data_IF_406971020871
#
_entry.id   IF_406971020871
#
_cell.length_a   1.000
_cell.length_b   1.000
_cell.length_c   1.000
_cell.angle_alpha   90.00
_cell.angle_beta   90.00
_cell.angle_gamma   90.00
#
_symmetry.space_group_name_H-M   'P 1'
#
loop_
_entity.id
_entity.type
_entity.pdbx_description
1 polymer ?
#
# COMPACT_ATOMS: atom_id res chain seq x y z
N UNK A 1 21.11 -3.69 -4.56
CA UNK A 1 19.37 -3.73 -3.81
C UNK A 1 19.40 -2.19 -3.53
N UNK A 2 18.27 -2.07 -3.65
CA UNK A 2 17.30 -0.60 -3.08
C UNK A 2 16.45 -0.73 -2.19
N UNK A 3 16.46 -0.22 -1.06
CA UNK A 3 15.25 -0.21 0.28
C UNK A 3 14.96 1.45 0.12
N UNK A 4 13.88 1.52 0.00
CA UNK A 4 13.02 2.91 0.63
C UNK A 4 11.82 2.43 1.77
N UNK A 5 12.32 3.22 3.21
CA UNK A 5 11.38 3.10 4.31
C UNK A 5 11.13 4.49 4.27
N UNK A 6 9.49 4.49 4.54
CA UNK A 6 9.02 6.10 4.79
C UNK A 6 7.98 5.93 5.82
N UNK A 7 7.65 6.72 6.95
CA UNK A 7 6.82 6.79 7.85
C UNK A 7 6.44 7.93 7.87
N UNK A 8 5.06 7.75 8.03
CA UNK A 8 3.93 8.92 8.25
C UNK A 8 3.26 8.97 9.56
N UNK A 9 3.35 10.04 9.94
CA UNK A 9 2.34 10.18 11.20
C UNK A 9 0.99 10.82 10.98
N UNK A 10 -0.14 10.38 11.81
CA UNK A 10 -1.41 10.75 11.21
C UNK A 10 -2.54 10.67 12.52
N UNK A 11 -2.89 11.55 13.34
CA UNK A 11 -4.26 11.73 13.87
C UNK A 11 -5.34 10.50 13.84
N UNK A 12 -5.53 9.92 12.72
CA UNK A 12 -6.18 8.95 12.75
C UNK A 12 -6.06 7.80 13.39
N UNK A 13 -7.06 7.23 13.60
CA UNK A 13 -7.44 6.30 14.41
C UNK A 13 -6.38 4.75 13.79
N UNK A 14 -5.98 4.10 14.42
CA UNK A 14 -5.13 2.80 13.51
C UNK A 14 -6.30 1.90 12.69
N UNK A 15 -6.92 1.49 13.88
CA UNK A 15 -8.43 0.86 12.58
C UNK A 15 -8.89 1.17 11.70
N UNK A 16 -8.91 2.88 11.60
CA UNK A 16 -9.51 3.69 10.46
C UNK A 16 -7.89 3.80 9.31
N UNK A 17 -6.95 4.27 10.11
CA UNK A 17 -5.97 4.31 9.03
C UNK A 17 -6.09 2.53 8.15
N UNK A 18 -5.59 1.52 8.84
CA UNK A 18 -5.75 0.14 8.37
C UNK A 18 -6.93 0.16 7.17
N UNK A 19 -8.25 0.52 8.07
CA UNK A 19 -9.32 0.00 7.12
C UNK A 19 -9.00 0.74 5.60
N UNK A 20 -8.26 1.70 5.27
CA UNK A 20 -7.95 2.70 4.00
C UNK A 20 -6.85 1.33 3.66
N UNK A 21 -6.08 1.49 4.40
CA UNK A 21 -5.31 0.40 3.53
C UNK A 21 -5.45 -0.89 2.92
N UNK A 22 -6.36 -1.60 3.91
CA UNK A 22 -7.01 -2.97 3.77
C UNK A 22 -7.79 -3.12 2.16
N UNK A 23 -7.99 -1.86 1.80
CA UNK A 23 -9.48 -1.47 0.90
C UNK A 23 -8.68 -1.48 -0.12
N UNK A 24 -7.96 -2.38 -0.82
CA UNK A 24 -7.32 -2.76 -1.92
C UNK A 24 -7.72 -2.21 -2.90
N UNK A 25 -8.95 -2.47 -3.26
CA UNK A 25 -9.50 -1.42 -4.33
C UNK A 25 -9.85 -0.50 -4.68
N UNK A 26 -9.63 0.59 -3.44
CA UNK A 26 -10.21 1.87 -3.25
C UNK A 26 -8.55 3.14 -3.13
N UNK A 27 -7.47 2.25 -3.59
CA UNK A 27 -6.23 2.74 -3.40
C UNK A 27 -6.09 4.09 -4.14
N UNK A 28 -6.85 4.33 -4.95
CA UNK A 28 -6.97 5.91 -5.72
C UNK A 28 -8.11 6.55 -5.40
N UNK A 29 -8.82 6.30 -4.52
CA UNK A 29 -10.04 7.03 -3.64
C UNK A 29 -9.69 7.00 -2.28
N UNK A 30 -8.95 6.61 -1.73
CA UNK A 30 -8.73 6.74 -0.11
C UNK A 30 -7.39 6.89 0.03
N UNK A 31 -6.28 6.67 -0.89
CA UNK A 31 -4.93 6.89 0.20
C UNK A 31 -3.99 7.60 -1.39
N UNK A 32 -4.06 7.55 -2.08
CA UNK A 32 -3.27 8.24 -3.20
C UNK A 32 -4.32 8.95 -4.81
N UNK A 33 -5.14 9.44 -4.52
CA UNK A 33 -6.38 10.56 -5.40
C UNK A 33 -5.21 10.96 -6.48
N UNK A 34 -5.36 11.21 -7.40
CA UNK A 34 -4.65 11.65 -8.58
C UNK A 34 -3.43 11.05 -8.64
N UNK A 35 -2.70 9.88 -8.01
CA UNK A 35 -1.28 9.56 -8.52
C UNK A 35 -1.73 8.30 -9.42
N UNK A 36 -2.63 7.23 -8.32
CA UNK A 36 -3.75 6.59 -8.92
C UNK A 36 -4.71 6.59 -9.54
N UNK A 37 -5.26 6.67 -10.33
CA UNK A 37 -6.09 6.99 -11.20
C UNK A 37 -7.23 5.79 -11.21
N UNK A 38 -6.90 4.42 -11.31
CA UNK A 38 -7.83 3.15 -11.37
C UNK A 38 -6.99 2.29 -10.89
N UNK A 39 -8.07 1.29 -10.23
CA UNK A 39 -7.90 -0.09 -9.32
C UNK A 39 -8.81 -0.79 -9.90
N UNK A 40 -8.44 -2.07 -10.35
CA UNK A 40 -9.08 -3.52 -11.09
C UNK A 40 -8.94 -4.37 -9.91
N UNK A 41 -9.67 -4.81 -9.00
CA UNK A 41 -9.22 -6.38 -8.56
C UNK A 41 -9.03 -7.41 -9.11
N UNK A 42 -8.27 -8.01 -8.97
CA UNK A 42 -8.67 -10.08 -9.71
C UNK A 42 -8.17 -10.89 -8.43
N UNK A 43 -8.47 -11.94 -8.25
CA UNK A 43 -7.84 -13.11 -7.29
C UNK A 43 -6.70 -12.90 -6.76
N UNK A 44 -6.38 -12.66 -5.91
CA UNK A 44 -5.20 -12.30 -5.00
C UNK A 44 -4.81 -11.16 -5.75
N UNK A 45 -5.06 -10.08 -6.62
CA UNK A 45 -3.53 -9.52 -6.76
C UNK A 45 -4.91 -7.92 -6.95
N UNK A 46 -4.20 -6.65 -7.56
CA UNK A 46 -4.87 -5.73 -7.80
C UNK A 46 -4.43 -4.67 -9.24
N UNK A 47 -5.10 -4.40 -9.97
CA UNK A 47 -3.98 -3.98 -11.27
C UNK A 47 -4.22 -2.32 -11.10
N UNK A 48 -3.52 -1.62 -10.79
CA UNK A 48 -3.07 -0.78 -10.56
C UNK A 48 -2.84 0.79 -11.90
N UNK A 49 -3.36 1.49 -12.10
CA UNK A 49 -3.00 2.37 -13.76
C UNK A 49 -2.54 3.84 -12.46
N UNK A 50 -1.40 3.99 -13.02
CA UNK A 50 -1.42 5.11 -12.83
C UNK A 50 -1.36 6.71 -13.48
N UNK A 51 -1.28 8.01 -13.16
CA UNK A 51 -2.01 8.87 -13.67
C UNK A 51 -0.86 9.10 -14.60
N UNK A 52 0.01 9.11 -14.95
CA UNK A 52 1.42 8.88 -15.94
C UNK A 52 0.90 7.67 -17.50
N UNK A 53 -0.14 6.78 -17.14
CA UNK A 53 -0.57 5.54 -17.68
C UNK A 53 -0.35 4.64 -17.51
N UNK A 54 1.07 4.09 -16.96
CA UNK A 54 1.51 3.44 -16.12
C UNK A 54 0.13 2.23 -15.45
N UNK A 55 0.52 1.09 -15.77
CA UNK A 55 -0.24 -0.08 -15.41
C UNK A 55 0.59 -0.99 -15.39
N UNK A 56 0.44 -1.37 -13.69
CA UNK A 56 1.37 -2.44 -12.86
C UNK A 56 0.25 -3.47 -11.81
N UNK A 57 0.45 -4.51 -12.28
CA UNK A 57 -0.42 -5.64 -11.77
C UNK A 57 0.48 -5.91 -10.24
N UNK A 58 -0.45 -6.23 -9.30
CA UNK A 58 0.24 -6.17 -7.43
C UNK A 58 -0.20 -7.17 -7.01
N UNK A 59 0.29 -8.62 -6.89
CA UNK A 59 0.14 -9.53 -6.41
C UNK A 59 0.22 -9.22 -4.68
N UNK A 60 -1.33 -9.61 -4.15
CA UNK A 60 -0.95 -9.34 -2.62
C UNK A 60 -0.62 -10.43 -2.00
N UNK A 61 0.65 -10.29 -1.36
CA UNK A 61 1.24 -12.00 -0.38
C UNK A 61 0.82 -11.85 0.64
N UNK A 62 0.30 -10.32 1.44
CA UNK A 62 0.12 -11.02 2.89
C UNK A 62 -1.00 -9.59 2.90
N UNK A 63 -2.56 -10.40 4.26
CA UNK A 63 -3.29 -8.75 4.03
C UNK A 63 -3.62 -9.90 5.34
N UNK A 64 -3.02 -8.80 6.58
CA UNK A 64 -3.00 -9.41 8.11
C UNK A 64 -3.09 -8.43 8.78
N UNK A 65 -4.76 -8.88 9.53
CA UNK A 65 -5.66 -7.33 10.24
C UNK A 65 -5.38 -7.69 11.39
N UNK A 66 -4.38 -8.85 11.99
CA UNK A 66 -4.17 -8.79 13.24
C UNK A 66 -3.18 -7.60 13.35
N UNK A 67 -1.90 -7.64 12.73
CA UNK A 67 -0.70 -6.83 12.38
C UNK A 67 -0.62 -5.77 11.61
N UNK A 68 -2.07 -5.30 10.93
CA UNK A 68 -2.27 -4.32 10.49
C UNK A 68 -1.31 -4.03 9.22
N UNK A 69 -0.90 -5.19 8.64
CA UNK A 69 -0.35 -5.50 7.69
C UNK A 69 -0.56 -5.88 6.20
N UNK A 70 -0.04 -4.61 5.21
CA UNK A 70 -0.30 -5.87 3.78
C UNK A 70 1.33 -5.68 2.99
N UNK A 71 1.45 -6.32 2.41
CA UNK A 71 2.12 -7.15 1.75
C UNK A 71 1.93 -6.80 0.04
N UNK A 72 2.97 -6.42 -0.72
CA UNK A 72 2.22 -6.88 -2.08
C UNK A 72 3.64 -7.09 -3.21
N UNK A 73 3.70 -7.69 -4.01
CA UNK A 73 4.43 -7.46 -5.13
C UNK A 73 4.06 -6.83 -6.12
N UNK A 74 4.88 -6.28 -7.53
CA UNK A 74 4.70 -5.65 -8.25
C UNK A 74 5.33 -6.45 -9.80
N UNK A 75 4.48 -6.35 -10.83
CA UNK A 75 4.60 -6.92 -12.11
C UNK A 75 4.72 -6.63 -13.17
N UNK A 76 4.95 -5.93 -13.84
CA UNK A 76 5.06 -5.20 -15.47
C UNK A 76 5.98 -3.53 -14.66
N UNK A 77 5.81 -3.05 -15.75
CA UNK A 77 6.63 -1.38 -16.00
C UNK A 77 7.98 -1.76 -16.15
N UNK A 78 9.41 -1.21 -15.54
CA UNK A 78 10.32 -1.79 -15.66
C UNK A 78 11.28 -2.32 -14.85
N UNK A 79 10.24 -3.03 -13.78
CA UNK A 79 10.99 -3.37 -12.58
C UNK A 79 11.12 -5.07 -12.77
N UNK A 80 11.75 -5.42 -12.46
CA UNK A 80 11.81 -7.46 -12.81
C UNK A 80 12.08 -7.87 -10.79
N UNK A 81 12.07 -6.84 -9.88
CA UNK A 81 11.89 -7.72 -8.50
C UNK A 81 11.70 -6.54 -7.80
N UNK A 82 10.69 -6.34 -7.45
CA UNK A 82 9.99 -5.17 -6.47
C UNK A 82 8.81 -5.85 -5.21
N UNK A 83 9.46 -5.77 -3.88
CA UNK A 83 7.86 -6.01 -2.93
C UNK A 83 8.01 -5.14 -2.07
N UNK A 84 6.91 -4.94 -1.69
CA UNK A 84 6.46 -3.48 -0.81
C UNK A 84 5.70 -3.81 0.75
N UNK A 85 5.37 -3.72 1.55
CA UNK A 85 4.94 -3.97 2.78
C UNK A 85 4.87 -2.01 3.31
N UNK A 86 3.23 -2.29 3.66
CA UNK A 86 2.76 -1.12 4.31
C UNK A 86 2.30 -1.84 5.91
N UNK A 87 2.48 -1.04 6.85
CA UNK A 87 2.16 -1.55 8.19
C UNK A 87 1.80 -0.28 9.42
N UNK A 88 0.47 -0.45 10.17
CA UNK A 88 0.08 0.85 10.95
C UNK A 88 0.61 0.14 12.31
N UNK A 89 0.95 0.69 13.34
CA UNK A 89 1.23 1.15 14.57
C UNK A 89 0.57 2.13 15.37
N UNK A 90 0.15 1.70 16.40
CA UNK A 90 0.03 2.78 17.45
C UNK A 90 1.01 3.29 18.40
N UNK A 91 1.16 4.23 18.60
CA UNK A 91 2.17 5.01 19.52
C UNK A 91 1.38 5.64 20.50
N UNK A 92 2.68 5.92 21.51
CA UNK A 92 1.75 5.98 23.21
C UNK A 92 1.42 7.76 23.03
N UNK A 93 1.94 8.52 22.02
CA UNK A 93 1.32 9.97 21.84
C UNK A 93 0.38 10.03 21.45
N UNK A 94 -0.62 8.91 21.30
CA UNK A 94 -2.10 8.83 20.71
C UNK A 94 -1.53 9.08 19.53
N UNK A 95 -0.75 9.26 18.35
CA UNK A 95 -0.99 9.62 17.10
C UNK A 95 -0.47 7.73 16.19
N UNK A 96 -0.83 7.67 15.25
CA UNK A 96 -0.88 6.29 14.75
C UNK A 96 0.64 6.62 13.56
N UNK A 97 1.03 5.96 13.12
CA UNK A 97 2.37 5.99 12.35
C UNK A 97 1.82 5.05 11.17
N UNK A 98 2.51 5.14 10.35
CA UNK A 98 2.12 4.22 8.91
C UNK A 98 3.61 4.72 8.49
N UNK A 99 3.88 3.09 8.07
CA UNK A 99 5.51 2.76 7.68
C UNK A 99 5.47 2.13 6.55
N UNK A 100 5.65 2.49 5.37
CA UNK A 100 5.79 1.88 4.30
C UNK A 100 7.08 1.61 3.89
N UNK A 101 7.53 0.48 3.40
CA UNK A 101 8.79 -0.09 3.26
C UNK A 101 8.95 -0.94 1.53
N UNK A 102 9.58 -0.01 0.62
CA UNK A 102 9.55 -1.16 -0.53
C UNK A 102 10.81 -1.29 -0.91
N UNK A 103 11.39 -2.76 -1.81
CA UNK A 103 12.49 -3.19 -1.78
C UNK A 103 12.66 -3.11 -3.39
N UNK A 104 13.80 -2.89 -4.54
CA UNK A 104 13.98 -3.03 -5.46
C UNK A 104 15.05 -3.76 -5.81
#
# INVERSE_FOLDING_TARGET
>A
MASIRKEIETKARPDDAWAAIADTGALHTRLVPGFVVDVRLEPGARVVTFGNGMVVREPIVTLDGASKRLVWTAEGGRTTHYNASIQVFSRTDATTAVVWIAAL
#
